data_IF_123577242115
#
_entry.id   IF_123577242115
#
_cell.length_a   1.000
_cell.length_b   1.000
_cell.length_c   1.000
_cell.angle_alpha   90.00
_cell.angle_beta   90.00
_cell.angle_gamma   90.00
#
_symmetry.space_group_name_H-M   'P 1'
#
loop_
_entity.id
_entity.type
_entity.pdbx_description
1 polymer ?
#
# COMPACT_ATOMS: atom_id res chain seq x y z
N UNK A 1 25.23 -0.03 0.11
CA UNK A 1 23.93 -0.11 0.99
C UNK A 1 22.99 0.06 -0.38
N UNK A 2 21.76 -1.16 -0.51
CA UNK A 2 21.19 -0.90 -1.56
C UNK A 2 19.74 -0.18 -0.60
N UNK A 3 19.81 1.17 -1.55
CA UNK A 3 18.66 1.78 -1.04
C UNK A 3 17.20 1.86 -2.20
N UNK A 4 16.18 2.07 -1.69
CA UNK A 4 15.29 1.74 -2.37
C UNK A 4 14.88 2.89 -3.42
N UNK A 5 14.98 2.62 -4.72
CA UNK A 5 14.35 3.39 -5.80
C UNK A 5 12.95 4.23 -5.63
N UNK A 6 12.74 5.05 -5.00
CA UNK A 6 11.62 5.84 -4.81
C UNK A 6 10.22 6.09 -5.59
N UNK A 7 11.13 6.59 -6.82
CA UNK A 7 10.25 6.89 -7.83
C UNK A 7 9.48 5.42 -8.38
N UNK A 8 9.64 4.52 -8.66
CA UNK A 8 8.78 3.69 -8.61
C UNK A 8 7.57 3.92 -7.55
N UNK A 9 5.97 3.86 -8.90
CA UNK A 9 4.99 3.46 -8.36
C UNK A 9 4.51 2.63 -7.73
N UNK A 10 4.75 1.62 -7.81
CA UNK A 10 4.54 0.55 -6.91
C UNK A 10 5.51 -0.26 -6.40
N UNK A 11 5.72 -0.47 -5.04
CA UNK A 11 7.05 -0.68 -4.40
C UNK A 11 6.59 -1.85 -3.31
N UNK A 12 6.70 -2.91 -3.37
CA UNK A 12 6.63 -4.09 -2.28
C UNK A 12 8.00 -3.95 -1.59
N UNK A 13 7.13 -4.11 0.20
CA UNK A 13 8.42 -4.82 0.79
C UNK A 13 7.83 -5.78 1.49
N UNK A 14 8.64 -7.33 1.08
CA UNK A 14 8.63 -8.28 1.48
C UNK A 14 9.23 -9.05 2.53
N UNK A 15 8.58 -9.52 3.67
CA UNK A 15 9.68 -10.16 4.69
C UNK A 15 8.64 -10.66 5.52
N UNK A 16 9.88 -11.74 6.55
CA UNK A 16 9.08 -12.48 7.65
C UNK A 16 8.23 -11.84 8.77
N UNK A 17 7.30 -12.63 9.27
CA UNK A 17 6.26 -11.98 10.18
C UNK A 17 7.36 -11.48 11.36
N UNK A 18 7.20 -10.33 12.20
CA UNK A 18 7.70 -9.50 13.45
C UNK A 18 9.30 -8.63 12.64
N UNK A 19 9.35 -8.81 11.91
CA UNK A 19 10.43 -8.03 11.13
C UNK A 19 10.33 -6.60 11.20
N UNK A 20 9.37 -5.99 11.47
CA UNK A 20 8.85 -4.71 11.88
C UNK A 20 8.54 -4.00 10.32
N UNK A 21 8.10 -4.58 9.36
CA UNK A 21 7.43 -3.74 8.18
C UNK A 21 6.09 -2.98 8.49
N UNK A 22 5.16 -3.23 9.15
CA UNK A 22 4.43 -2.07 9.46
C UNK A 22 4.85 -0.92 10.09
N UNK A 23 5.56 -0.94 11.04
CA UNK A 23 6.69 0.30 11.60
C UNK A 23 6.93 0.18 10.09
N UNK A 24 8.02 0.18 9.27
CA UNK A 24 8.45 0.91 8.16
C UNK A 24 7.53 1.37 7.79
N UNK A 25 6.32 0.99 7.08
CA UNK A 25 5.07 2.38 6.86
C UNK A 25 4.90 3.34 7.43
N UNK A 26 4.29 3.04 8.65
CA UNK A 26 4.38 4.42 9.56
C UNK A 26 5.27 5.12 9.67
N UNK A 27 7.23 4.52 9.59
CA UNK A 27 8.26 5.75 10.04
C UNK A 27 8.05 6.15 8.64
N UNK A 28 7.69 5.65 7.36
CA UNK A 28 8.02 6.28 5.82
C UNK A 28 6.91 7.33 5.96
N UNK A 29 6.00 7.38 6.55
CA UNK A 29 5.07 7.66 6.11
C UNK A 29 5.12 9.03 7.01
N UNK A 30 5.40 8.78 8.55
CA UNK A 30 5.89 10.05 9.22
C UNK A 30 6.76 10.84 8.80
N UNK A 31 7.76 10.48 8.41
CA UNK A 31 9.36 11.34 7.91
C UNK A 31 9.17 11.56 6.48
N UNK A 32 8.07 11.32 5.52
CA UNK A 32 7.92 11.96 4.20
C UNK A 32 6.98 12.80 4.06
N UNK A 33 5.42 12.26 5.02
CA UNK A 33 4.27 13.25 4.70
C UNK A 33 4.09 14.07 5.85
N UNK A 34 4.33 13.02 7.22
CA UNK A 34 4.15 14.36 8.06
C UNK A 34 2.13 14.17 8.71
N UNK A 35 1.90 15.44 8.88
CA UNK A 35 0.42 15.51 8.57
C UNK A 35 -0.11 16.23 6.99
N UNK A 36 0.54 15.43 6.07
CA UNK A 36 -0.13 15.61 4.37
C UNK A 36 -0.83 14.31 4.32
N UNK A 37 -2.41 14.63 4.01
CA UNK A 37 -2.97 14.19 3.93
C UNK A 37 -3.47 13.25 2.38
N UNK A 38 -2.50 13.44 1.80
CA UNK A 38 -2.10 12.53 0.48
C UNK A 38 -1.59 11.57 0.66
N UNK A 39 -0.94 11.43 2.45
CA UNK A 39 -0.71 10.14 2.57
C UNK A 39 -1.44 9.43 3.17
N UNK A 40 -1.69 8.08 2.94
CA UNK A 40 -2.67 7.06 3.93
C UNK A 40 -2.31 5.49 3.85
N UNK A 41 -2.34 5.21 4.95
CA UNK A 41 -2.41 3.71 5.71
C UNK A 41 -3.23 2.89 5.46
N UNK A 42 -3.29 1.96 4.98
CA UNK A 42 -4.23 0.92 5.53
C UNK A 42 -3.61 -0.02 5.86
N UNK A 43 -4.82 -0.79 6.26
CA UNK A 43 -4.22 -2.29 6.71
C UNK A 43 -5.62 -3.38 6.15
N UNK A 44 -5.08 -3.91 5.26
CA UNK A 44 -6.10 -5.25 4.00
C UNK A 44 -7.09 -6.24 5.24
N UNK A 45 -6.05 -6.41 6.31
CA UNK A 45 -6.90 -7.67 6.96
C UNK A 45 -8.08 -6.70 7.95
N UNK A 46 -8.77 -5.26 7.60
CA UNK A 46 -9.93 -4.59 8.38
C UNK A 46 -10.87 -5.28 7.36
N UNK A 47 -12.14 -5.55 8.57
CA UNK A 47 -13.60 -6.00 7.78
C UNK A 47 -14.27 -5.26 6.50
N UNK A 48 -13.68 -4.04 7.20
CA UNK A 48 -14.19 -3.23 5.82
C UNK A 48 -13.71 -3.67 4.08
N UNK A 49 -12.38 -4.15 3.90
CA UNK A 49 -12.38 -5.11 2.85
C UNK A 49 -13.22 -6.34 2.23
N UNK A 50 -14.75 -6.64 3.23
CA UNK A 50 -15.03 -8.19 3.35
C UNK A 50 -16.03 -7.36 1.67
N UNK A 51 -16.41 -6.44 2.00
CA UNK A 51 -17.76 -5.54 1.60
C UNK A 51 -17.06 -4.32 0.17
N UNK A 52 -16.28 -4.00 0.57
CA UNK A 52 -15.51 -3.27 -0.43
C UNK A 52 -14.12 -3.72 -1.43
N UNK A 53 -13.54 -3.16 -2.47
CA UNK A 53 -12.92 -3.75 -3.20
C UNK A 53 -11.41 -2.86 -2.66
N UNK A 54 -10.14 -3.15 -3.09
CA UNK A 54 -9.13 -2.68 -3.02
C UNK A 54 -9.13 -1.38 -4.22
N UNK A 55 -9.73 -1.96 -5.74
CA UNK A 55 -9.82 -0.74 -6.24
C UNK A 55 -11.00 0.54 -6.06
N UNK A 56 -12.10 -0.14 -5.35
CA UNK A 56 -13.00 0.90 -5.23
C UNK A 56 -12.49 2.12 -3.96
N UNK A 57 -11.65 1.45 -3.06
CA UNK A 57 -11.07 1.99 -2.18
C UNK A 57 -10.14 3.14 -2.30
N UNK A 58 -9.14 2.61 -3.58
CA UNK A 58 -8.20 3.53 -4.07
C UNK A 58 -8.70 4.52 -4.60
N UNK A 59 -9.52 4.18 -5.87
CA UNK A 59 -10.37 5.36 -6.39
C UNK A 59 -10.79 6.81 -5.66
N UNK A 60 -11.63 5.63 -4.93
CA UNK A 60 -12.10 7.13 -4.06
C UNK A 60 -10.72 7.53 -3.17
N UNK A 61 -10.49 7.19 -2.82
CA UNK A 61 -9.11 8.24 -2.49
C UNK A 61 -8.35 8.45 -3.05
N UNK A 62 -7.52 8.46 -4.55
CA UNK A 62 -7.35 9.61 -5.45
C UNK A 62 -7.82 10.49 -5.65
N UNK A 63 -9.47 10.77 -6.24
CA UNK A 63 -10.50 11.14 -6.30
C UNK A 63 -10.72 12.36 -5.23
N UNK A 64 -10.77 12.27 -4.08
CA UNK A 64 -10.24 13.12 -3.30
C UNK A 64 -8.66 13.78 -2.94
N UNK A 65 -7.75 13.44 -3.35
CA UNK A 65 -6.77 14.13 -3.62
C UNK A 65 -5.37 13.13 -2.76
N UNK A 66 -6.12 12.05 -3.09
CA UNK A 66 -4.64 10.84 -2.20
C UNK A 66 -3.46 10.83 -3.02
N UNK A 67 -2.34 10.28 -2.77
CA UNK A 67 -1.12 10.39 -4.03
C UNK A 67 -0.19 9.15 -3.59
N UNK A 68 -0.47 8.78 -2.20
CA UNK A 68 0.52 7.56 -2.07
C UNK A 68 -0.75 6.82 -0.75
N UNK A 69 -0.80 5.69 -1.22
CA UNK A 69 -1.36 4.42 -0.39
C UNK A 69 -0.31 3.28 0.23
N UNK A 70 -0.18 3.41 1.35
CA UNK A 70 0.59 2.46 2.63
C UNK A 70 -0.41 1.25 2.61
N UNK A 71 -0.32 -0.13 2.08
CA UNK A 71 -1.16 -1.08 2.53
C UNK A 71 -0.05 -2.14 3.05
N UNK A 72 -0.76 -2.57 4.26
CA UNK A 72 -0.50 -3.75 5.07
C UNK A 72 -1.25 -4.58 4.89
N UNK A 73 -0.29 -5.74 5.41
CA UNK A 73 -1.02 -7.37 5.05
C UNK A 73 -1.58 -7.79 3.83
N UNK A 74 -1.17 -7.12 2.22
CA UNK A 74 -2.08 -7.40 1.55
C UNK A 74 -2.02 -9.00 1.57
N UNK A 75 -1.51 -9.99 1.57
CA UNK A 75 -1.67 -11.77 1.57
C UNK A 75 -2.90 -11.95 2.48
N UNK A 76 -3.48 -10.84 3.12
CA UNK A 76 -4.62 -11.52 3.49
C UNK A 76 -6.20 -11.29 3.10
N UNK A 77 -5.89 -10.15 1.80
CA UNK A 77 -6.97 -9.74 1.27
C UNK A 77 -6.86 -10.90 -0.12
N UNK A 78 -8.15 -11.62 -0.37
CA UNK A 78 -8.23 -12.30 -1.65
C UNK A 78 -8.00 -11.30 -2.56
N UNK A 79 -7.07 -11.85 -4.25
CA UNK A 79 -7.41 -10.82 -5.14
C UNK A 79 -5.94 -9.92 -5.65
N UNK A 80 -5.49 -9.47 -4.06
CA UNK A 80 -4.53 -8.33 -3.87
C UNK A 80 -3.75 -8.16 -5.03
N UNK A 81 -3.14 -9.35 -5.67
CA UNK A 81 -2.21 -8.91 -6.92
C UNK A 81 -2.86 -8.48 -8.28
N UNK A 82 -3.91 -8.44 -8.30
CA UNK A 82 -5.02 -8.78 -9.51
C UNK A 82 -5.06 -7.16 -9.13
N UNK A 83 -5.86 -6.37 -8.26
CA UNK A 83 -6.28 -5.43 -8.17
C UNK A 83 -4.88 -4.30 -7.85
N UNK A 84 -3.92 -4.43 -6.90
CA UNK A 84 -2.99 -3.97 -7.37
C UNK A 84 -2.30 -3.38 -8.43
N UNK A 85 -2.19 -4.43 -9.55
CA UNK A 85 -2.03 -4.37 -10.86
C UNK A 85 -3.18 -3.22 -11.54
N UNK A 86 -4.50 -3.71 -10.87
CA UNK A 86 -5.32 -2.79 -11.72
C UNK A 86 -4.69 -1.31 -11.60
N UNK A 87 -4.66 -1.40 -9.94
CA UNK A 87 -4.54 0.17 -9.51
C UNK A 87 -3.28 0.86 -10.12
N UNK A 88 -2.33 0.05 -10.42
CA UNK A 88 -1.27 0.33 -11.20
C UNK A 88 -1.31 1.05 -12.61
N UNK A 89 -2.26 0.13 -13.58
CA UNK A 89 -2.07 0.53 -14.99
C UNK A 89 -3.25 1.56 -14.56
N UNK A 90 -4.26 1.74 -13.92
CA UNK A 90 -5.25 2.67 -14.02
C UNK A 90 -5.37 3.77 -13.63
N UNK A 91 -4.35 4.41 -12.19
CA UNK A 91 -4.23 5.66 -11.37
C UNK A 91 -2.95 5.77 -11.77
N UNK A 92 -2.54 6.63 -12.91
CA UNK A 92 -1.37 6.80 -13.40
C UNK A 92 -0.52 8.13 -12.10
N UNK A 93 -1.80 8.35 -11.36
CA UNK A 93 -1.19 9.38 -10.40
C UNK A 93 -1.00 8.83 -8.85
N UNK A 94 -1.42 7.69 -8.52
CA UNK A 94 -1.77 6.65 -7.26
C UNK A 94 -0.42 6.06 -7.20
N UNK A 95 0.79 6.34 -5.90
CA UNK A 95 1.57 5.45 -5.76
C UNK A 95 1.44 4.68 -4.69
N UNK A 96 1.69 3.60 -4.72
CA UNK A 96 1.12 1.91 -3.54
C UNK A 96 2.80 1.78 -3.25
N UNK A 97 2.60 2.09 -2.10
CA UNK A 97 3.93 1.09 -1.20
C UNK A 97 3.16 0.10 0.06
N UNK A 98 3.91 -1.47 -0.67
CA UNK A 98 2.62 -2.05 -0.14
C UNK A 98 3.33 -3.76 1.04
N UNK A 99 3.10 -3.80 2.18
CA UNK A 99 4.01 -4.91 3.13
C UNK A 99 3.28 -6.50 2.76
N UNK A 100 4.38 -7.22 2.55
CA UNK A 100 4.10 -8.67 1.91
C UNK A 100 5.28 -9.58 3.10
N UNK A 101 3.88 -11.01 2.71
CA UNK A 101 4.85 -12.22 3.92
C UNK A 101 5.66 -12.81 2.82
N UNK A 102 6.96 -12.92 3.47
CA UNK A 102 8.47 -13.86 2.86
C UNK A 102 7.07 -15.40 1.91
N UNK A 103 6.65 -15.45 2.57
CA UNK A 103 5.55 -16.63 2.27
C UNK A 103 4.84 -16.24 0.81
N UNK A 104 4.58 -15.16 0.51
CA UNK A 104 3.59 -15.10 -0.78
C UNK A 104 4.73 -15.22 -1.83
N UNK A 105 3.41 -16.11 -2.58
CA UNK A 105 4.21 -16.19 -3.79
C UNK A 105 3.84 -15.73 -4.61
#
# INVERSE_FOLDING_TARGET
>A
MREIDWSHRLIGIKGSRGVGKTTFLLQYAKENFGIDRSCLYINLNHLYFTERTLIDFADEFRIKGGKTLLIDQVFKYPGWSEELRYCYDHFPELKIVFSGSSVMR
#
